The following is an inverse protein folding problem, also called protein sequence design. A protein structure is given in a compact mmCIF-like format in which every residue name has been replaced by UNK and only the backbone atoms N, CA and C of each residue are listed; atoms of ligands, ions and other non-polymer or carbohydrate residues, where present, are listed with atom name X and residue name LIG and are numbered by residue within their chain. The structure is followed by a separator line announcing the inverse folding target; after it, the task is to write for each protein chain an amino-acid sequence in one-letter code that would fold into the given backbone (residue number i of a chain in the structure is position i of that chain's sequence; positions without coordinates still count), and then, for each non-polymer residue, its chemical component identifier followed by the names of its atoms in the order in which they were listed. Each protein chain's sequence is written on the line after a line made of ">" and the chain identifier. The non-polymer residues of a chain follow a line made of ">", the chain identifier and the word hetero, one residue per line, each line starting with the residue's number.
data_IF_578591997881
#
_entry.id   IF_578591997881
#
_cell.length_a   1.000
_cell.length_b   1.000
_cell.length_c   1.000
_cell.angle_alpha   90.00
_cell.angle_beta   90.00
_cell.angle_gamma   90.00
#
_symmetry.space_group_name_H-M   'P 1'
#
loop_
_entity.id
_entity.type
_entity.pdbx_description
1 polymer ?
#
# COMPACT_ATOMS: atom_id res chain seq x y z
N UNK A 1 -7.44 -37.51 -21.48
CA UNK A 1 -6.01 -37.64 -20.57
C UNK A 1 -5.69 -38.15 -19.07
N UNK A 2 -4.46 -38.54 -18.76
CA UNK A 2 -3.69 -39.25 -17.23
C UNK A 2 -4.26 -38.20 -16.27
N UNK A 3 -5.53 -37.93 -15.24
CA UNK A 3 -5.52 -37.35 -14.06
C UNK A 3 -4.45 -37.37 -12.88
N UNK A 4 -3.68 -36.16 -12.39
CA UNK A 4 -2.62 -36.31 -12.07
C UNK A 4 -3.68 -36.50 -10.38
N UNK A 5 -3.12 -37.17 -9.01
CA UNK A 5 -3.59 -36.95 -8.38
C UNK A 5 -2.49 -37.29 -7.08
N UNK A 6 -3.41 -37.29 -6.07
CA UNK A 6 -2.53 -36.68 -4.57
C UNK A 6 -3.30 -37.37 -3.69
N UNK A 7 -4.17 -38.35 -2.84
CA UNK A 7 -4.69 -38.54 -2.27
C UNK A 7 -6.36 -38.99 -2.82
N UNK A 8 -7.04 -37.64 -2.22
CA UNK A 8 -8.89 -37.27 -2.87
C UNK A 8 -8.81 -36.23 -3.48
N UNK A 9 -7.34 -35.35 -3.79
CA UNK A 9 -7.38 -34.74 -5.30
C UNK A 9 -6.74 -34.55 -6.48
N UNK A 10 -7.62 -34.18 -7.43
CA UNK A 10 -6.92 -34.36 -8.93
C UNK A 10 -6.56 -32.73 -8.98
N UNK A 11 -5.42 -32.46 -10.16
CA UNK A 11 -5.14 -31.61 -10.58
C UNK A 11 -4.64 -31.74 -12.54
N UNK A 12 -5.29 -31.04 -12.78
CA UNK A 12 -5.44 -30.68 -14.30
C UNK A 12 -3.54 -30.31 -15.17
N UNK A 13 -2.91 -29.55 -14.61
CA UNK A 13 -1.73 -29.79 -15.07
C UNK A 13 -0.94 -30.41 -14.29
N UNK A 14 0.48 -30.52 -14.86
CA UNK A 14 1.31 -31.26 -13.96
C UNK A 14 2.25 -30.24 -12.91
N UNK A 15 2.11 -29.24 -13.43
CA UNK A 15 2.67 -28.45 -12.32
C UNK A 15 2.07 -27.80 -10.80
N UNK A 16 0.97 -28.37 -11.48
CA UNK A 16 -0.17 -28.29 -9.87
C UNK A 16 0.31 -29.23 -9.04
N UNK A 17 -0.03 -30.23 -9.85
CA UNK A 17 0.58 -31.57 -9.25
C UNK A 17 2.46 -31.66 -8.40
N UNK A 18 3.01 -31.23 -9.16
CA UNK A 18 4.74 -30.65 -8.36
C UNK A 18 3.56 -30.08 -7.42
N UNK A 19 3.26 -28.89 -6.86
CA UNK A 19 3.13 -28.19 -6.19
C UNK A 19 2.33 -28.70 -5.47
N UNK A 20 1.66 -29.78 -5.12
CA UNK A 20 0.74 -30.77 -4.44
C UNK A 20 1.53 -31.39 -3.90
N UNK A 21 2.35 -32.30 -4.56
CA UNK A 21 3.26 -33.26 -3.97
C UNK A 21 4.42 -32.41 -3.20
N UNK A 22 4.23 -31.35 -3.26
CA UNK A 22 5.66 -30.58 -2.23
C UNK A 22 5.41 -30.19 -0.92
N UNK A 23 3.79 -29.84 -1.18
CA UNK A 23 2.76 -29.49 -0.09
C UNK A 23 2.41 -30.66 0.77
N UNK A 24 2.26 -31.80 0.05
CA UNK A 24 2.09 -33.21 0.85
C UNK A 24 3.21 -33.40 1.58
N UNK A 25 4.43 -33.55 0.91
CA UNK A 25 5.71 -33.70 2.09
C UNK A 25 5.81 -32.83 2.95
N UNK A 26 5.47 -31.22 3.11
CA UNK A 26 5.94 -30.48 3.88
C UNK A 26 4.78 -30.74 5.15
N UNK A 27 3.42 -31.35 4.84
CA UNK A 27 2.40 -31.63 5.53
C UNK A 27 3.06 -32.88 6.42
N UNK A 28 3.48 -34.29 5.93
CA UNK A 28 3.81 -35.18 6.70
C UNK A 28 4.62 -35.09 7.41
N UNK A 29 6.36 -33.97 7.20
CA UNK A 29 7.07 -33.56 7.99
C UNK A 29 6.34 -33.12 9.14
N UNK A 30 5.45 -32.08 9.17
CA UNK A 30 4.52 -31.43 9.84
C UNK A 30 4.04 -32.43 11.46
N UNK A 31 3.38 -33.18 10.64
CA UNK A 31 2.62 -34.03 11.35
C UNK A 31 3.53 -35.25 11.92
N UNK A 32 4.80 -35.42 11.43
CA UNK A 32 5.74 -36.93 11.87
C UNK A 32 6.73 -35.89 13.65
N UNK A 33 6.41 -34.71 13.32
CA UNK A 33 7.59 -33.80 14.31
C UNK A 33 6.46 -33.15 15.04
N UNK A 34 5.09 -33.09 15.40
CA UNK A 34 4.52 -32.17 15.97
C UNK A 34 3.07 -32.83 16.12
N UNK A 35 3.08 -32.31 17.26
CA UNK A 35 1.27 -33.22 17.97
C UNK A 35 0.40 -32.37 18.00
N UNK A 36 -0.37 -32.55 16.81
CA UNK A 36 -1.80 -31.41 16.56
C UNK A 36 -3.17 -31.82 17.10
N UNK A 37 -2.78 -33.21 18.17
CA UNK A 37 -4.17 -33.13 18.86
C UNK A 37 -3.84 -32.04 20.30
N UNK A 38 -2.47 -31.58 20.27
CA UNK A 38 -2.40 -30.77 21.60
C UNK A 38 -2.78 -29.12 20.97
N UNK A 39 -3.77 -28.57 22.15
CA UNK A 39 -4.23 -27.10 21.61
C UNK A 39 -3.40 -25.86 21.10
N UNK A 40 -2.40 -26.12 21.97
CA UNK A 40 -1.27 -24.98 21.50
C UNK A 40 -0.28 -25.37 20.36
N UNK A 41 0.01 -26.12 20.37
CA UNK A 41 1.13 -26.43 19.10
C UNK A 41 -0.03 -26.56 18.09
N UNK A 42 -1.53 -27.25 17.73
CA UNK A 42 -2.63 -26.35 16.68
C UNK A 42 -2.60 -25.06 16.38
N UNK A 43 -2.51 -24.10 17.72
CA UNK A 43 -2.53 -22.76 17.19
C UNK A 43 -1.47 -22.41 17.28
N UNK A 44 -0.24 -22.33 18.00
CA UNK A 44 1.60 -22.10 16.62
C UNK A 44 1.40 -22.62 15.70
N UNK A 45 0.89 -23.63 15.36
CA UNK A 45 1.11 -23.81 13.66
C UNK A 45 0.10 -23.17 13.44
N UNK A 46 -0.74 -22.92 12.98
CA UNK A 46 -2.21 -21.81 12.74
C UNK A 46 -1.18 -20.46 12.54
N UNK A 47 -0.99 -19.67 13.34
CA UNK A 47 -0.33 -18.91 13.16
C UNK A 47 0.88 -18.65 12.44
N UNK A 48 1.82 -19.77 12.40
CA UNK A 48 2.98 -19.52 11.46
C UNK A 48 2.38 -19.89 9.99
N UNK A 49 1.75 -20.52 9.73
CA UNK A 49 0.94 -20.43 8.45
C UNK A 49 0.14 -19.40 8.31
N UNK A 50 -0.68 -18.97 9.05
CA UNK A 50 -1.29 -17.67 8.90
C UNK A 50 0.08 -16.21 8.42
N UNK A 51 0.52 -16.57 9.08
CA UNK A 51 1.87 -15.14 9.07
C UNK A 51 2.79 -15.35 7.86
N UNK A 52 2.52 -16.53 6.85
CA UNK A 52 3.33 -16.78 5.99
C UNK A 52 4.83 -17.02 5.90
N UNK A 53 5.00 -17.50 7.43
CA UNK A 53 6.68 -18.48 8.02
C UNK A 53 6.57 -19.92 7.27
N UNK A 54 5.43 -20.66 6.93
CA UNK A 54 5.01 -21.71 6.26
C UNK A 54 4.09 -21.30 5.27
N UNK A 55 4.48 -21.69 4.10
CA UNK A 55 3.68 -21.39 2.86
C UNK A 55 3.69 -22.85 1.84
N UNK A 56 1.78 -22.57 1.54
CA UNK A 56 1.67 -23.61 0.84
C UNK A 56 1.22 -23.48 -0.52
N UNK A 57 1.20 -23.86 -1.42
CA UNK A 57 1.15 -23.50 -3.13
C UNK A 57 0.13 -24.48 -3.55
N UNK A 58 -0.81 -25.35 -3.03
CA UNK A 58 -1.84 -25.87 -3.78
C UNK A 58 -3.20 -26.34 -2.67
N UNK A 59 -3.84 -26.78 -3.85
CA UNK A 59 -5.36 -27.25 -2.96
C UNK A 59 -4.93 -28.74 -1.67
N UNK A 60 -3.65 -28.85 -1.73
CA UNK A 60 -3.46 -30.14 -0.69
C UNK A 60 -3.21 -28.93 0.42
N UNK A 61 -2.29 -28.18 0.40
CA UNK A 61 -1.91 -27.58 1.52
C UNK A 61 -3.14 -26.33 2.16
N UNK A 62 -4.38 -25.71 1.11
CA UNK A 62 -5.15 -25.15 1.35
C UNK A 62 -6.31 -26.20 2.21
N UNK A 63 -5.99 -27.30 1.88
CA UNK A 63 -7.23 -28.14 2.72
C UNK A 63 -6.36 -28.44 4.36
N UNK A 64 -5.26 -28.15 4.74
CA UNK A 64 -4.75 -28.58 5.99
C UNK A 64 -4.28 -27.26 6.52
N UNK A 65 -4.35 -26.11 6.19
CA UNK A 65 -4.52 -25.24 6.57
C UNK A 65 -6.21 -25.32 7.76
N UNK A 66 -7.75 -25.21 6.45
CA UNK A 66 -8.49 -25.73 6.87
C UNK A 66 -8.78 -26.55 8.11
N UNK A 67 -8.01 -27.30 8.03
CA UNK A 67 -8.21 -28.69 9.25
C UNK A 67 -7.69 -28.31 10.37
N UNK A 68 -6.46 -27.67 10.16
CA UNK A 68 -5.84 -27.03 11.38
C UNK A 68 -6.98 -25.72 11.99
N UNK A 69 -7.02 -24.64 11.36
CA UNK A 69 -8.03 -24.03 11.54
C UNK A 69 -9.32 -24.42 12.18
N UNK A 70 -9.94 -25.56 11.80
CA UNK A 70 -11.10 -26.36 12.46
C UNK A 70 -10.86 -26.81 13.65
N UNK A 71 -9.62 -27.57 13.73
CA UNK A 71 -9.00 -28.02 15.28
C UNK A 71 -8.75 -27.18 16.40
N UNK A 72 -8.14 -25.69 15.78
CA UNK A 72 -8.25 -24.66 16.53
C UNK A 72 -9.60 -24.36 17.29
N UNK A 73 -10.47 -23.98 16.36
CA UNK A 73 -12.16 -23.79 16.92
C UNK A 73 -12.54 -24.87 17.99
N UNK A 74 -12.17 -26.15 17.65
CA UNK A 74 -13.11 -27.07 18.40
C UNK A 74 -12.50 -27.63 19.48
N UNK A 75 -11.22 -27.17 19.65
CA UNK A 75 -10.35 -26.77 20.84
C UNK A 75 -10.96 -25.99 22.05
N UNK A 76 -11.34 -24.67 21.48
CA UNK A 76 -11.19 -23.45 21.68
C UNK A 76 -13.02 -23.32 22.53
N UNK A 77 -13.74 -24.36 21.46
CA UNK A 77 -15.21 -24.46 22.01
C UNK A 77 -15.23 -25.68 22.85
N UNK A 78 -14.27 -26.34 22.86
CA UNK A 78 -14.69 -27.64 23.98
C UNK A 78 -13.73 -26.67 25.33
N UNK A 79 -13.01 -26.36 25.25
CA UNK A 79 -12.97 -25.45 26.43
C UNK A 79 -13.82 -24.51 27.47
N UNK A 80 -14.39 -24.25 26.13
CA UNK A 80 -15.51 -22.90 26.72
C UNK A 80 -16.94 -24.24 27.71
N UNK A 81 -17.13 -25.17 26.84
CA UNK A 81 -17.71 -26.56 27.21
C UNK A 81 -17.24 -27.19 28.29
N UNK A 82 -16.64 -27.49 29.24
CA UNK A 82 -16.11 -27.39 29.88
C UNK A 82 -15.80 -26.66 31.23
N UNK A 83 -15.86 -25.87 31.10
CA UNK A 83 -16.32 -24.80 31.91
C UNK A 83 -17.54 -24.88 32.37
N UNK A 84 -18.50 -24.91 31.65
CA UNK A 84 -20.28 -25.30 31.94
C UNK A 84 -20.87 -26.19 32.44
N UNK A 85 -19.36 -27.58 32.51
CA UNK A 85 -20.39 -28.85 32.99
C UNK A 85 -20.58 -28.68 34.72
N UNK A 86 -21.88 -28.85 35.06
CA UNK A 86 -22.05 -28.79 36.76
C UNK A 86 -21.83 -29.86 37.45
N UNK A 87 -20.60 -29.95 38.10
CA UNK A 87 -20.74 -30.76 39.29
C UNK A 87 -21.58 -30.81 40.22
N UNK A 88 -22.80 -31.95 40.31
CA UNK A 88 -23.33 -31.88 41.49
C UNK A 88 -22.72 -32.42 42.85
N UNK A 89 -22.77 -31.63 44.29
CA UNK A 89 -22.54 -32.35 45.32
C UNK A 89 -21.20 -32.06 45.50
N UNK A 90 -20.90 -30.88 46.22
CA UNK A 90 -20.27 -30.74 47.49
C UNK A 90 -19.97 -29.29 47.94
N UNK A 91 -20.47 -29.34 49.43
CA UNK A 91 -20.90 -27.69 50.07
C UNK A 91 -21.04 -26.46 49.77
N UNK A 92 -22.02 -25.84 50.01
CA UNK A 92 -22.43 -24.81 49.98
C UNK A 92 -21.77 -23.29 50.00
N UNK A 93 -20.49 -24.22 50.89
CA UNK A 93 -19.52 -22.53 51.53
C UNK A 93 -18.33 -22.66 50.67
N UNK A 94 -17.83 -23.21 49.98
CA UNK A 94 -16.49 -23.25 48.84
C UNK A 94 -17.32 -22.96 47.31
N UNK A 95 -18.55 -22.20 47.24
CA UNK A 95 -19.29 -22.20 46.10
C UNK A 95 -19.07 -20.29 45.61
N UNK A 96 -19.53 -19.70 47.02
CA UNK A 96 -19.13 -18.18 46.76
C UNK A 96 -17.84 -18.05 46.39
N UNK A 97 -17.15 -18.62 47.09
CA UNK A 97 -15.72 -17.97 47.30
C UNK A 97 -14.59 -18.25 45.59
N UNK A 98 -15.16 -20.23 44.91
CA UNK A 98 -14.61 -20.31 43.51
C UNK A 98 -15.52 -18.86 42.54
N UNK A 99 -16.81 -18.55 43.07
CA UNK A 99 -17.34 -17.83 41.90
C UNK A 99 -16.94 -16.19 41.93
N UNK A 100 -16.77 -15.76 43.05
CA UNK A 100 -16.16 -14.48 43.63
C UNK A 100 -14.51 -14.56 42.70
N UNK A 101 -13.79 -15.57 42.63
CA UNK A 101 -12.31 -16.16 42.29
C UNK A 101 -12.39 -15.59 40.45
N UNK A 102 -13.87 -16.23 39.88
CA UNK A 102 -13.76 -17.13 38.54
C UNK A 102 -14.48 -15.04 38.07
N UNK A 103 -15.40 -14.14 38.95
CA UNK A 103 -15.36 -12.97 38.19
C UNK A 103 -14.37 -11.94 38.81
N UNK A 104 -13.46 -12.35 39.90
CA UNK A 104 -12.17 -11.53 39.73
C UNK A 104 -11.28 -11.67 38.58
N UNK A 105 -11.33 -12.38 38.26
CA UNK A 105 -10.07 -13.06 36.77
C UNK A 105 -10.63 -12.91 36.07
N UNK A 106 -12.02 -12.63 35.14
CA UNK A 106 -12.73 -12.49 34.30
C UNK A 106 -12.71 -10.80 34.43
N UNK A 107 -13.03 -10.24 35.36
CA UNK A 107 -12.54 -9.04 35.80
C UNK A 107 -11.29 -8.49 35.24
N UNK A 108 -10.60 -9.06 35.68
CA UNK A 108 -9.10 -8.62 35.56
C UNK A 108 -8.55 -8.78 33.80
N UNK A 109 -9.39 -9.86 33.23
CA UNK A 109 -8.70 -10.20 31.75
C UNK A 109 -9.76 -9.15 30.99
N UNK A 110 -10.78 -8.89 31.50
CA UNK A 110 -11.38 -7.22 30.92
C UNK A 110 -10.88 -6.19 31.21
N UNK A 111 -10.23 -6.01 31.86
CA UNK A 111 -9.25 -4.72 32.44
C UNK A 111 -8.05 -4.88 31.48
N UNK A 112 -7.24 -5.61 31.47
CA UNK A 112 -5.95 -5.80 30.79
C UNK A 112 -6.65 -5.49 29.34
N UNK A 113 -7.42 -6.37 28.68
CA UNK A 113 -8.40 -6.15 27.69
C UNK A 113 -8.48 -5.01 27.04
N UNK A 114 -8.90 -4.14 27.54
CA UNK A 114 -9.16 -2.60 27.48
C UNK A 114 -8.26 -1.47 27.48
N UNK A 115 -7.21 -1.77 28.36
CA UNK A 115 -6.13 -1.32 28.81
C UNK A 115 -4.86 -1.70 27.34
N UNK A 116 -5.41 -2.74 26.77
CA UNK A 116 -4.62 -3.02 25.27
C UNK A 116 -4.89 -2.38 24.26
N UNK A 117 -6.52 -2.19 24.61
CA UNK A 117 -7.30 -1.95 23.19
C UNK A 117 -7.09 -0.05 22.78
N UNK A 118 -6.80 0.02 24.51
CA UNK A 118 -6.29 1.81 24.66
C UNK A 118 -5.43 1.98 24.15
N UNK A 119 -4.52 1.46 24.52
CA UNK A 119 -3.09 1.52 24.25
C UNK A 119 -3.09 1.79 22.65
N UNK A 120 -3.34 0.46 21.89
CA UNK A 120 -3.28 0.57 20.62
C UNK A 120 -4.30 1.52 20.05
N UNK A 121 -5.25 1.91 20.30
CA UNK A 121 -6.25 3.26 19.91
C UNK A 121 -5.49 4.52 19.97
N UNK A 122 -4.83 4.58 21.48
CA UNK A 122 -4.09 6.07 20.93
C UNK A 122 -2.43 6.03 20.80
N UNK A 123 -2.19 4.60 20.83
CA UNK A 123 -0.95 4.25 19.60
C UNK A 123 -1.65 4.65 18.16
N UNK A 124 -2.21 4.03 17.63
CA UNK A 124 -2.71 4.22 16.70
C UNK A 124 -3.46 5.84 16.07
N UNK A 125 -4.01 6.70 16.86
CA UNK A 125 -4.21 7.41 16.82
C UNK A 125 -2.78 8.69 16.81
N UNK A 126 -1.97 8.34 17.94
CA UNK A 126 -0.44 9.36 17.76
C UNK A 126 0.33 8.99 16.80
N UNK A 127 0.36 8.27 15.91
CA UNK A 127 0.98 7.67 14.80
C UNK A 127 0.48 8.76 13.94
N UNK A 128 -1.17 8.64 13.62
CA UNK A 128 -1.99 9.11 12.46
C UNK A 128 -1.45 10.76 12.70
N UNK A 129 -1.66 11.66 13.67
CA UNK A 129 -1.48 12.47 13.76
C UNK A 129 0.00 13.13 13.57
N UNK A 130 0.96 12.61 14.00
CA UNK A 130 2.27 12.80 13.16
C UNK A 130 2.54 13.14 11.76
N UNK A 131 1.91 12.18 11.36
CA UNK A 131 1.93 12.07 9.96
C UNK A 131 1.24 13.66 9.15
N UNK A 132 0.03 13.69 9.73
CA UNK A 132 -1.06 14.87 9.58
C UNK A 132 -0.47 16.32 9.74
N UNK A 133 0.38 16.01 11.05
CA UNK A 133 1.03 17.49 11.28
C UNK A 133 2.10 17.83 10.37
N UNK A 134 3.04 16.74 10.20
CA UNK A 134 3.94 17.04 9.42
C UNK A 134 3.30 17.42 7.82
N UNK A 135 2.71 17.01 6.95
CA UNK A 135 1.72 17.15 6.13
C UNK A 135 1.30 18.41 5.91
N UNK A 136 0.72 18.80 7.16
CA UNK A 136 0.61 20.34 7.30
C UNK A 136 1.16 21.38 7.50
N UNK A 137 2.63 20.72 8.36
CA UNK A 137 3.23 22.34 8.45
C UNK A 137 4.08 22.10 6.77
N UNK A 138 4.40 21.12 6.05
CA UNK A 138 4.89 21.40 4.35
C UNK A 138 3.91 22.19 3.61
N UNK A 139 2.78 22.28 4.09
CA UNK A 139 1.54 23.23 3.39
C UNK A 139 1.69 24.24 3.94
N UNK A 140 1.98 24.42 4.88
CA UNK A 140 2.23 26.03 5.56
C UNK A 140 3.67 26.57 5.13
N UNK A 141 4.21 25.92 5.17
CA UNK A 141 5.84 26.27 4.26
C UNK A 141 5.24 26.55 2.66
N UNK A 142 4.63 26.31 1.75
CA UNK A 142 4.17 25.77 0.62
C UNK A 142 3.43 27.24 0.54
N UNK A 143 2.17 27.66 1.21
CA UNK A 143 0.96 28.53 1.17
C UNK A 143 2.18 29.85 1.99
N UNK A 144 3.10 30.04 3.05
CA UNK A 144 3.72 31.30 2.91
C UNK A 144 5.14 31.25 2.84
N UNK A 145 5.67 31.11 1.30
CA UNK A 145 7.09 30.95 1.31
C UNK A 145 7.96 32.19 1.48
N UNK A 146 7.54 33.23 1.97
CA UNK A 146 7.93 34.66 2.11
C UNK A 146 8.75 34.03 4.21
N UNK A 147 7.69 33.47 4.54
CA UNK A 147 8.16 33.20 6.16
C UNK A 147 9.06 32.01 6.27
N UNK A 148 8.54 31.09 5.17
CA UNK A 148 9.70 29.77 5.34
C UNK A 148 10.90 30.26 5.49
N UNK A 149 10.99 30.74 4.71
CA UNK A 149 12.84 31.33 3.76
C UNK A 149 13.30 31.81 5.08
N UNK A 150 12.43 32.79 6.41
CA UNK A 150 13.42 33.23 7.21
C UNK A 150 13.72 32.76 8.50
N UNK A 151 12.71 31.49 8.34
CA UNK A 151 12.69 30.60 9.38
C UNK A 151 14.08 28.95 9.11
N UNK A 152 14.29 29.11 7.57
CA UNK A 152 15.66 28.32 7.20
C UNK A 152 16.47 28.96 7.41
N UNK A 153 16.80 30.23 7.39
CA UNK A 153 17.91 31.30 7.58
C UNK A 153 18.36 31.36 8.96
N UNK A 154 17.10 31.26 10.43
CA UNK A 154 17.91 31.91 11.55
C UNK A 154 18.18 29.97 12.37
N UNK A 155 17.89 28.84 11.63
CA UNK A 155 18.36 27.69 12.33
C UNK A 155 19.83 27.23 11.12
N UNK A 156 20.71 27.94 11.29
CA UNK A 156 21.75 27.53 10.48
C UNK A 156 22.19 26.18 11.01
N UNK A 157 21.72 25.14 10.95
CA UNK A 157 22.24 23.28 11.07
C UNK A 157 22.66 23.39 9.79
N UNK A 158 23.60 23.99 9.16
CA UNK A 158 24.15 23.46 7.78
C UNK A 158 25.28 21.93 8.00
N UNK A 159 25.15 20.49 7.91
CA UNK A 159 25.73 19.63 8.10
C UNK A 159 26.29 19.61 6.41
N UNK A 160 27.58 19.95 6.29
CA UNK A 160 28.53 20.35 5.09
C UNK A 160 28.16 18.90 4.78
N UNK A 161 27.47 17.90 4.91
CA UNK A 161 27.21 16.84 4.14
C UNK A 161 25.78 16.83 3.42
N UNK A 162 25.77 17.72 2.09
CA UNK A 162 24.78 17.52 1.41
C UNK A 162 25.42 16.00 0.59
N UNK A 163 24.55 15.07 0.16
CA UNK A 163 24.90 14.26 -0.48
C UNK A 163 25.24 14.54 -2.26
N UNK A 164 25.95 14.82 -3.00
CA UNK A 164 25.90 15.46 -4.75
C UNK A 164 25.03 13.86 -5.28
N UNK A 165 23.60 14.63 -5.62
CA UNK A 165 23.12 14.65 -6.17
C UNK A 165 22.83 13.92 -7.48
N UNK A 166 23.58 13.71 -8.18
CA UNK A 166 24.22 13.75 -9.07
C UNK A 166 25.60 12.57 -10.00
N UNK A 167 25.07 11.29 -9.22
CA UNK A 167 25.94 10.15 -9.22
C UNK A 167 24.89 8.92 -9.37
N UNK A 168 24.80 8.26 -10.84
CA UNK A 168 24.55 7.56 -11.18
C UNK A 168 23.37 7.16 -12.35
N UNK A 169 22.94 7.60 -13.52
CA UNK A 169 22.64 7.26 -14.23
C UNK A 169 23.83 7.33 -15.47
N UNK A 170 23.54 5.84 -16.52
CA UNK A 170 24.35 6.08 -17.96
C UNK A 170 24.39 7.18 -18.41
N UNK A 171 25.60 7.92 -18.99
CA UNK A 171 25.27 9.21 -19.94
C UNK A 171 25.70 8.44 -21.13
N UNK A 172 24.61 9.44 -21.76
CA UNK A 172 24.59 9.56 -23.06
C UNK A 172 23.93 11.03 -23.69
N UNK A 173 25.16 11.78 -23.75
CA UNK A 173 25.39 13.24 -24.60
C UNK A 173 23.69 14.46 -24.13
N UNK A 174 23.32 14.36 -23.29
CA UNK A 174 22.57 15.75 -23.15
C UNK A 174 22.83 16.32 -21.37
N UNK A 175 24.46 16.39 -21.12
CA UNK A 175 24.43 16.42 -19.79
C UNK A 175 24.74 17.35 -19.50
N UNK A 176 24.67 18.78 -20.13
CA UNK A 176 25.07 20.18 -19.88
C UNK A 176 23.98 21.22 -19.87
N UNK A 177 22.81 21.53 -19.17
CA UNK A 177 21.84 22.14 -19.18
C UNK A 177 21.91 21.75 -17.77
N UNK A 178 21.63 23.12 -16.63
CA UNK A 178 21.71 22.98 -15.30
C UNK A 178 19.88 22.34 -15.22
N UNK A 179 19.33 21.77 -14.15
CA UNK A 179 18.16 21.08 -13.61
C UNK A 179 17.24 22.94 -13.57
N UNK A 180 16.14 22.95 -14.11
CA UNK A 180 15.47 23.98 -13.95
C UNK A 180 15.55 24.58 -12.56
N UNK A 181 15.18 25.74 -12.34
CA UNK A 181 15.21 26.49 -10.85
C UNK A 181 13.67 25.82 -9.97
N UNK A 182 14.21 25.67 -8.77
CA UNK A 182 13.22 25.16 -7.92
C UNK A 182 11.75 26.33 -8.09
N UNK A 183 10.61 26.16 -7.90
CA UNK A 183 9.57 26.95 -7.76
C UNK A 183 9.71 27.43 -6.47
N UNK A 184 9.02 28.86 -6.21
CA UNK A 184 9.47 29.80 -5.41
C UNK A 184 8.93 29.22 -3.87
N UNK A 185 7.54 28.63 -3.87
CA UNK A 185 6.86 28.00 -2.78
C UNK A 185 7.39 26.41 -2.68
N UNK A 186 8.32 25.98 -3.14
CA UNK A 186 8.95 24.87 -2.63
C UNK A 186 10.60 24.91 -2.36
N UNK A 187 10.51 25.84 -2.40
CA UNK A 187 12.41 25.97 -2.23
C UNK A 187 13.02 25.75 -0.54
N UNK A 188 12.06 26.35 0.34
CA UNK A 188 11.58 25.81 1.61
C UNK A 188 11.63 24.22 2.50
N UNK A 189 10.76 24.15 1.34
CA UNK A 189 10.57 22.17 1.91
C UNK A 189 11.95 21.23 1.40
N UNK A 190 11.93 21.61 -0.26
CA UNK A 190 13.23 21.42 -0.67
C UNK A 190 14.55 21.46 -0.14
N UNK A 191 14.78 22.16 0.73
CA UNK A 191 16.13 22.55 1.87
C UNK A 191 15.89 22.06 2.86
N UNK A 192 14.53 21.63 3.24
CA UNK A 192 14.36 20.77 4.79
C UNK A 192 13.99 19.03 4.16
N UNK A 193 13.42 18.87 2.62
CA UNK A 193 13.43 17.47 2.80
C UNK A 193 13.91 17.56 1.12
N UNK A 194 15.08 16.79 0.99
CA UNK A 194 15.89 16.51 -0.51
C UNK A 194 15.18 15.86 -1.11
N UNK A 195 14.03 14.59 -0.49
CA UNK A 195 13.21 13.47 -1.20
C UNK A 195 12.02 14.43 -1.77
N UNK A 196 11.45 15.49 -1.15
CA UNK A 196 10.86 16.30 -2.21
C UNK A 196 10.31 16.56 -3.47
N UNK A 197 9.63 16.01 -4.35
CA UNK A 197 9.37 16.08 -5.37
C UNK A 197 8.50 16.75 -6.26
N UNK A 198 7.44 17.13 -5.31
CA UNK A 198 6.25 18.16 -5.53
C UNK A 198 4.93 17.92 -4.91
N UNK A 199 3.64 18.65 -5.55
CA UNK A 199 2.86 18.63 -4.74
C UNK A 199 1.01 17.95 -5.64
N UNK A 200 0.32 17.38 -4.83
CA UNK A 200 -0.71 16.78 -5.93
C UNK A 200 -1.93 17.53 -5.09
N UNK A 201 -3.02 18.12 -5.72
CA UNK A 201 -4.55 18.19 -5.18
C UNK A 201 -5.33 17.92 -5.91
N UNK A 202 -6.35 17.67 -5.28
CA UNK A 202 -7.87 17.19 -6.11
C UNK A 202 -8.94 17.61 -5.42
N UNK A 203 -9.38 18.74 -5.63
CA UNK A 203 -10.22 19.92 -5.28
C UNK A 203 -11.49 18.64 -5.01
N UNK A 204 -12.24 19.37 -3.62
CA UNK A 204 -13.21 18.46 -2.95
C UNK A 204 -13.07 17.10 -2.73
N UNK A 205 -12.24 16.95 -2.26
CA UNK A 205 -11.33 15.30 -2.07
C UNK A 205 -10.32 16.08 -0.91
N UNK A 206 -9.88 14.75 0.01
CA UNK A 206 -8.41 14.78 0.95
C UNK A 206 -7.92 14.69 0.27
N UNK A 207 -7.40 14.84 -0.89
CA UNK A 207 -6.25 14.99 -1.69
C UNK A 207 -5.75 16.21 -1.90
N UNK A 208 -4.70 16.05 -0.86
CA UNK A 208 -3.87 17.81 -0.52
C UNK A 208 -2.49 17.33 0.00
N UNK A 209 -1.50 16.81 -0.98
CA UNK A 209 -0.26 16.37 -0.43
C UNK A 209 0.93 16.66 -0.98
N UNK A 210 2.30 16.48 0.07
CA UNK A 210 3.12 16.31 -1.22
C UNK A 210 3.48 14.88 -1.31
N UNK A 211 4.22 14.64 -2.35
CA UNK A 211 5.12 13.72 -3.27
C UNK A 211 6.33 13.59 -3.15
N UNK A 212 7.03 12.63 -2.51
CA UNK A 212 8.10 12.62 -2.30
C UNK A 212 8.79 11.42 -3.65
N UNK A 213 10.07 11.36 -3.86
CA UNK A 213 10.84 10.67 -4.98
C UNK A 213 12.22 10.53 -4.56
N UNK A 214 12.27 8.73 -3.84
CA UNK A 214 13.96 8.25 -4.00
C UNK A 214 14.03 7.08 -5.22
N UNK A 215 15.18 7.84 -5.97
CA UNK A 215 15.29 6.83 -6.67
C UNK A 215 15.87 5.43 -6.79
N UNK A 216 16.10 5.23 -5.27
CA UNK A 216 17.40 4.10 -5.15
C UNK A 216 16.01 3.07 -4.17
N UNK A 217 15.59 3.56 -3.60
CA UNK A 217 14.17 2.84 -2.66
C UNK A 217 12.92 3.18 -2.88
N UNK A 218 12.44 2.83 -4.40
CA UNK A 218 11.19 3.11 -4.88
C UNK A 218 9.58 2.90 -3.65
N UNK A 219 9.73 1.94 -2.59
CA UNK A 219 8.88 1.62 -1.38
C UNK A 219 9.31 2.55 -0.02
N UNK A 220 10.58 3.58 0.02
CA UNK A 220 10.64 4.06 1.31
C UNK A 220 9.70 4.78 1.90
N UNK A 221 8.58 5.14 1.43
CA UNK A 221 7.50 6.37 1.79
C UNK A 221 6.67 5.57 1.86
N UNK A 222 6.25 4.00 1.46
CA UNK A 222 4.98 3.27 1.07
C UNK A 222 4.41 3.03 2.99
N UNK A 223 5.93 3.35 4.22
CA UNK A 223 5.47 3.17 5.14
C UNK A 223 6.28 3.99 6.60
N UNK A 224 6.66 5.24 5.78
CA UNK A 224 7.15 6.82 6.61
C UNK A 224 5.99 7.94 5.89
N UNK A 225 6.46 8.76 6.75
CA UNK A 225 5.29 10.34 6.79
C UNK A 225 6.92 11.25 6.12
N UNK A 226 6.27 12.08 5.57
CA UNK A 226 7.70 12.81 4.96
C UNK A 226 8.97 13.42 5.82
N UNK A 227 8.72 13.01 7.25
CA UNK A 227 10.30 13.24 7.70
C UNK A 227 11.13 11.72 8.02
N UNK A 228 10.79 11.08 7.53
CA UNK A 228 11.07 9.55 7.62
C UNK A 228 10.59 8.62 8.51
N UNK A 229 10.19 9.10 9.30
CA UNK A 229 9.53 8.27 10.90
C UNK A 229 8.08 7.61 9.78
N UNK A 230 8.04 6.26 10.81
CA UNK A 230 7.02 5.06 10.45
C UNK A 230 5.77 5.88 10.93
N UNK A 231 4.74 5.46 9.27
CA UNK A 231 3.85 5.55 10.02
C UNK A 231 2.88 4.94 8.68
N UNK A 232 1.89 4.12 9.24
CA UNK A 232 1.06 3.51 8.72
C UNK A 232 0.02 3.89 7.52
N UNK A 233 0.17 5.54 7.15
CA UNK A 233 -0.33 5.89 6.45
C UNK A 233 0.16 6.14 5.24
N UNK A 234 1.85 6.06 5.53
CA UNK A 234 2.98 6.43 5.04
C UNK A 234 2.51 8.02 3.52
N UNK A 235 3.64 8.09 2.92
CA UNK A 235 3.62 9.64 2.26
C UNK A 235 3.29 8.84 0.78
N UNK A 236 2.83 10.24 -0.13
CA UNK A 236 2.70 9.60 -1.46
C UNK A 236 3.93 9.94 -2.26
N UNK A 237 4.41 8.74 -3.24
CA UNK A 237 5.44 8.46 -4.03
C UNK A 237 5.67 7.89 -5.22
N UNK A 238 6.46 9.08 -6.05
CA UNK A 238 6.51 8.39 -7.25
C UNK A 238 7.41 7.32 -7.63
N UNK A 239 7.05 6.68 -8.67
CA UNK A 239 7.96 5.59 -9.28
C UNK A 239 9.92 5.94 -9.41
N UNK A 240 10.68 5.46 -8.73
CA UNK A 240 11.71 5.62 -8.35
C UNK A 240 12.30 6.01 -10.34
N UNK A 241 11.71 5.51 -11.33
CA UNK A 241 12.58 6.01 -12.75
C UNK A 241 11.98 7.25 -13.45
N UNK A 242 11.23 7.93 -12.27
CA UNK A 242 10.80 9.01 -12.91
C UNK A 242 11.64 10.26 -12.73
N UNK A 243 11.91 10.71 -14.31
CA UNK A 243 12.66 11.91 -14.47
C UNK A 243 11.95 13.39 -14.49
N UNK A 244 12.09 14.16 -13.71
CA UNK A 244 11.56 15.31 -13.43
C UNK A 244 12.68 16.43 -14.34
N UNK A 245 13.39 16.29 -14.80
CA UNK A 245 14.12 17.23 -15.70
C UNK A 245 13.94 17.02 -16.96
N UNK A 246 13.99 15.74 -17.52
CA UNK A 246 13.75 15.38 -18.73
C UNK A 246 12.42 15.08 -18.94
N UNK A 247 11.81 15.26 -18.47
CA UNK A 247 10.05 15.24 -18.11
C UNK A 247 9.94 13.70 -18.66
N UNK A 248 9.47 12.46 -17.95
CA UNK A 248 9.21 11.22 -18.17
C UNK A 248 7.62 11.48 -18.80
N UNK A 249 7.57 10.63 -19.84
CA UNK A 249 6.18 10.91 -20.69
C UNK A 249 5.11 10.45 -19.81
N UNK A 250 5.04 9.30 -18.62
CA UNK A 250 4.47 9.36 -17.53
C UNK A 250 4.59 8.96 -16.11
N UNK A 251 4.56 10.26 -15.26
CA UNK A 251 4.70 10.21 -14.22
C UNK A 251 3.65 9.14 -13.28
N UNK A 252 3.75 8.03 -12.77
CA UNK A 252 3.17 7.29 -11.46
C UNK A 252 3.58 7.88 -10.25
N UNK A 253 2.48 7.90 -9.54
CA UNK A 253 2.45 8.50 -8.00
C UNK A 253 1.43 7.29 -7.39
N UNK A 254 2.23 6.72 -6.44
CA UNK A 254 2.11 5.52 -5.63
C UNK A 254 1.27 5.99 -4.47
N UNK A 255 -0.09 5.56 -3.54
CA UNK A 255 -0.28 6.33 -2.15
C UNK A 255 -1.20 4.77 -1.87
N UNK A 256 -1.17 4.60 -0.39
CA UNK A 256 -2.21 3.81 0.04
C UNK A 256 -3.78 3.81 -0.22
N UNK A 257 -4.49 2.85 -0.18
CA UNK A 257 -5.47 3.28 -0.22
C UNK A 257 -6.37 2.99 1.24
N UNK A 258 -6.76 4.04 2.14
CA UNK A 258 -7.02 4.00 3.64
C UNK A 258 -8.58 4.16 3.28
N UNK A 259 -8.52 3.29 4.35
CA UNK A 259 -10.48 3.44 5.14
C UNK A 259 -10.58 4.34 5.39
N UNK A 260 -10.15 5.42 5.63
CA UNK A 260 -10.27 6.68 6.45
C UNK A 260 -10.12 7.71 5.21
N UNK A 261 -9.91 7.70 3.49
CA UNK A 261 -10.10 7.84 2.80
C UNK A 261 -8.92 9.34 2.51
N UNK A 262 -8.29 9.14 3.74
CA UNK A 262 -6.65 9.78 3.45
C UNK A 262 -6.11 9.33 2.54
N UNK A 263 -4.66 9.36 2.25
CA UNK A 263 -3.89 9.20 1.23
C UNK A 263 -5.24 9.27 -0.28
N UNK A 264 -4.68 7.93 -0.91
CA UNK A 264 -5.19 7.52 -2.41
C UNK A 264 -6.49 7.02 -1.62
N UNK A 265 -6.95 6.79 -0.23
CA UNK A 265 -8.51 5.95 -0.23
C UNK A 265 -9.54 6.92 -0.55
N UNK A 266 -9.53 7.96 -1.04
CA UNK A 266 -10.95 8.61 -2.05
C UNK A 266 -10.77 8.12 -3.39
N UNK A 267 -9.78 7.86 -4.20
CA UNK A 267 -9.39 7.43 -5.50
C UNK A 267 -10.72 6.60 -5.91
N UNK A 268 -11.27 5.04 -4.58
CA UNK A 268 -11.98 4.61 -5.28
C UNK A 268 -13.51 5.01 -5.28
N UNK A 269 -13.49 6.51 -5.15
CA UNK A 269 -15.10 7.19 -5.17
C UNK A 269 -15.04 7.08 -6.99
N UNK A 270 -13.66 7.07 -7.81
CA UNK A 270 -13.77 7.39 -9.15
C UNK A 270 -14.27 6.25 -10.32
N UNK A 271 -15.19 5.21 -9.42
CA UNK A 271 -15.59 4.12 -9.56
C UNK A 271 -17.25 4.53 -10.06
N UNK A 272 -17.20 5.77 -9.59
CA UNK A 272 -18.93 6.28 -10.01
C UNK A 272 -18.54 7.65 -10.73
N UNK A 273 -19.28 7.12 -12.09
CA UNK A 273 -18.75 8.05 -13.82
C UNK A 273 -19.22 9.49 -12.74
N UNK A 274 -20.33 9.85 -11.96
CA UNK A 274 -20.76 11.46 -11.87
C UNK A 274 -19.54 12.04 -11.20
N UNK A 275 -18.93 11.07 -10.21
CA UNK A 275 -18.06 11.66 -9.20
C UNK A 275 -16.53 11.68 -9.56
N UNK A 276 -16.12 10.67 -10.76
CA UNK A 276 -15.09 10.80 -12.16
C UNK A 276 -15.07 12.72 -12.61
N UNK A 277 -16.72 12.70 -13.19
CA UNK A 277 -16.75 14.00 -14.27
C UNK A 277 -16.70 15.08 -13.27
N UNK A 278 -17.03 15.25 -11.68
CA UNK A 278 -16.66 16.59 -11.05
C UNK A 278 -15.48 16.68 -10.26
N UNK A 279 -14.93 15.78 -10.53
CA UNK A 279 -13.11 15.40 -9.66
C UNK A 279 -12.15 14.99 -10.96
N UNK A 280 -12.97 15.39 -12.00
CA UNK A 280 -11.63 14.73 -13.48
C UNK A 280 -10.42 15.76 -13.40
N UNK A 281 -10.57 17.19 -12.84
CA UNK A 281 -9.07 17.80 -12.58
C UNK A 281 -8.31 17.44 -11.69
N UNK A 282 -7.18 17.07 -11.79
CA UNK A 282 -5.90 17.03 -10.81
C UNK A 282 -4.67 18.23 -10.91
N UNK A 283 -4.26 19.00 -10.28
CA UNK A 283 -3.57 19.63 -9.98
C UNK A 283 -2.28 18.92 -9.05
N UNK A 284 -1.14 18.63 -9.93
CA UNK A 284 0.33 18.13 -9.69
C UNK A 284 1.07 19.47 -10.10
N UNK A 285 2.08 19.79 -9.12
CA UNK A 285 2.88 20.74 -8.97
C UNK A 285 4.18 20.11 -9.51
N UNK A 286 5.16 19.57 -10.06
CA UNK A 286 6.90 19.00 -9.98
C UNK A 286 7.47 20.09 -8.83
N UNK A 287 8.84 19.91 -7.98
CA UNK A 287 8.95 20.82 -8.00
C UNK A 287 9.91 22.06 -8.88
N UNK A 288 9.05 21.34 -10.41
CA UNK A 288 9.89 22.55 -10.92
C UNK A 288 8.87 23.63 -11.69
N UNK A 289 7.84 22.95 -12.13
CA UNK A 289 6.82 23.71 -13.05
C UNK A 289 5.04 22.96 -12.26
N UNK A 290 4.10 23.80 -12.43
CA UNK A 290 3.12 23.94 -12.15
C UNK A 290 2.12 23.09 -13.41
N UNK A 291 1.11 22.05 -12.30
CA UNK A 291 0.32 20.96 -14.04
C UNK A 291 -0.89 21.45 -13.34
N UNK A 292 -1.71 20.91 -14.41
CA UNK A 292 -3.23 20.77 -14.43
C UNK A 292 -3.58 19.50 -15.61
N UNK A 293 -4.07 18.31 -14.76
CA UNK A 293 -4.09 17.13 -15.31
C UNK A 293 -5.45 17.04 -15.33
N UNK A 294 -6.28 16.37 -16.56
CA UNK A 294 -7.95 15.82 -16.88
C UNK A 294 -7.52 14.29 -16.63
N UNK A 295 -8.11 14.02 -16.17
CA UNK A 295 -7.82 12.39 -15.69
C UNK A 295 -9.79 11.47 -16.89
N UNK A 296 -8.77 11.09 -18.06
CA UNK A 296 -9.15 10.31 -19.05
C UNK A 296 -9.39 8.99 -18.80
N UNK A 297 -9.03 8.04 -17.94
CA UNK A 297 -8.91 6.82 -17.51
C UNK A 297 -8.92 6.61 -16.33
N UNK A 298 -10.14 5.87 -15.62
CA UNK A 298 -10.97 4.63 -14.33
C UNK A 298 -10.00 4.06 -14.52
N UNK A 299 -9.50 2.80 -14.21
CA UNK A 299 -9.03 1.71 -14.60
C UNK A 299 -8.73 0.72 -13.13
N UNK A 300 -9.31 -0.37 -13.38
CA UNK A 300 -9.18 -1.73 -12.32
C UNK A 300 -7.82 -2.39 -13.40
N UNK A 301 -6.64 -2.94 -12.61
CA UNK A 301 -6.02 -4.16 -13.24
C UNK A 301 -5.88 -4.76 -11.60
N UNK A 302 -4.83 -6.44 -12.12
CA UNK A 302 -4.26 -6.85 -11.26
C UNK A 302 -2.78 -6.76 -11.18
N UNK A 303 -2.09 -6.77 -10.20
CA UNK A 303 -0.88 -6.78 -10.14
C UNK A 303 -0.61 -8.50 -10.82
N UNK A 304 0.58 -7.78 -11.56
CA UNK A 304 1.29 -9.53 -12.57
C UNK A 304 2.40 -9.56 -12.11
N UNK A 305 2.69 -11.13 -12.17
CA UNK A 305 4.13 -11.47 -11.16
C UNK A 305 4.98 -11.33 -12.37
N UNK A 306 6.18 -10.98 -12.24
CA UNK A 306 7.03 -10.29 -13.08
C UNK A 306 7.78 -11.82 -14.13
N UNK A 307 7.37 -12.68 -14.46
CA UNK A 307 7.03 -13.76 -15.33
C UNK A 307 5.75 -14.16 -15.94
N UNK A 308 4.88 -12.84 -16.27
CA UNK A 308 4.09 -13.31 -16.87
C UNK A 308 4.02 -12.36 -18.03
N UNK A 309 3.56 -12.67 -18.89
CA UNK A 309 3.54 -11.73 -20.40
C UNK A 309 2.51 -10.38 -20.36
N UNK A 310 1.39 -10.93 -19.27
CA UNK A 310 0.49 -9.68 -19.83
C UNK A 310 1.19 -8.36 -19.29
N UNK A 311 0.41 -7.48 -19.91
CA UNK A 311 0.71 -6.30 -19.69
C UNK A 311 0.41 -5.43 -17.96
N UNK A 312 1.61 -4.48 -17.61
CA UNK A 312 1.64 -4.02 -16.48
C UNK A 312 1.65 -2.02 -16.89
N UNK A 313 0.64 -1.81 -16.55
CA UNK A 313 0.79 -0.44 -16.58
C UNK A 313 1.75 0.63 -15.90
N UNK A 314 2.27 0.25 -14.83
CA UNK A 314 3.33 0.60 -14.38
C UNK A 314 4.71 0.49 -14.87
N UNK A 315 5.18 -0.37 -16.13
CA UNK A 315 6.09 -0.17 -16.71
C UNK A 315 6.41 1.31 -17.71
N UNK A 316 5.38 1.37 -17.74
CA UNK A 316 5.33 2.45 -18.97
C UNK A 316 5.65 3.64 -18.22
N UNK A 317 6.66 4.17 -17.97
CA UNK A 317 7.42 5.75 -17.96
C UNK A 317 7.86 6.37 -19.22
N UNK A 318 8.33 5.85 -20.36
CA UNK A 318 8.97 6.78 -21.14
C UNK A 318 8.34 5.85 -22.46
N UNK A 319 7.96 6.82 -23.07
CA UNK A 319 7.43 6.48 -24.74
C UNK A 319 8.59 6.74 -25.52
N UNK A 320 9.30 5.45 -25.97
CA UNK A 320 10.04 5.42 -27.11
C UNK A 320 10.03 5.72 -28.38
N UNK A 321 9.02 5.57 -28.57
CA UNK A 321 7.98 5.80 -30.22
C UNK A 321 6.46 5.87 -29.94
N UNK A 322 5.78 6.75 -31.20
CA UNK A 322 4.45 6.64 -30.83
C UNK A 322 3.46 5.53 -30.91
N UNK A 323 4.61 4.31 -31.40
CA UNK A 323 3.55 2.90 -31.82
C UNK A 323 3.55 2.33 -30.21
N UNK A 324 5.19 2.75 -29.18
CA UNK A 324 4.84 2.13 -27.72
C UNK A 324 3.77 3.22 -27.49
N UNK A 325 3.76 4.21 -27.27
CA UNK A 325 2.80 5.15 -26.92
C UNK A 325 0.86 4.63 -27.11
N UNK A 326 1.02 4.43 -28.33
CA UNK A 326 -0.50 4.06 -28.70
C UNK A 326 -0.58 2.47 -28.40
N UNK A 327 -0.14 1.93 -28.19
CA UNK A 327 0.01 0.57 -27.22
C UNK A 327 -0.86 0.43 -26.04
N UNK A 328 0.00 1.24 -25.31
CA UNK A 328 0.19 1.63 -24.16
C UNK A 328 -1.70 2.41 -23.96
N UNK A 329 -1.57 3.34 -24.85
CA UNK A 329 -3.13 3.95 -24.57
C UNK A 329 -4.34 2.68 -25.10
N UNK A 330 -3.80 1.80 -26.14
CA UNK A 330 -5.11 0.95 -26.37
C UNK A 330 -5.14 -0.15 -25.57
N UNK A 331 -4.11 -0.13 -24.32
CA UNK A 331 -4.02 -1.40 -23.16
C UNK A 331 -5.01 -0.77 -22.24
N UNK A 332 -4.53 0.45 -21.73
CA UNK A 332 -5.56 1.53 -20.53
C UNK A 332 -6.90 1.63 -20.87
N UNK A 333 -7.11 2.04 -22.20
CA UNK A 333 -8.60 1.68 -22.46
C UNK A 333 -9.31 0.32 -22.70
N UNK A 334 -8.80 -0.66 -22.76
CA UNK A 334 -8.88 -2.02 -22.29
C UNK A 334 -9.49 -2.34 -21.05
N UNK A 335 -8.13 -1.63 -20.44
CA UNK A 335 -8.12 -2.05 -18.59
C UNK A 335 -9.59 -0.84 -17.79
N UNK A 336 -9.96 0.50 -18.58
CA UNK A 336 -10.67 1.28 -18.00
C UNK A 336 -12.42 0.71 -18.00
N UNK A 337 -12.53 1.26 -16.63
CA UNK A 337 -14.17 1.35 -16.37
C UNK A 337 -14.79 2.39 -17.15
N UNK A 338 -14.03 3.55 -16.91
CA UNK A 338 -14.49 4.59 -17.67
C UNK A 338 -13.39 5.23 -18.40
N UNK A 339 -14.01 5.89 -19.73
CA UNK A 339 -12.93 6.68 -20.52
C UNK A 339 -13.55 7.58 -20.92
N UNK A 340 -13.27 8.55 -21.21
CA UNK A 340 -12.93 10.12 -21.46
C UNK A 340 -13.41 10.42 -23.14
N UNK A 341 -13.72 11.47 -23.84
CA UNK A 341 -13.16 11.26 -25.26
C UNK A 341 -12.24 12.34 -25.59
N UNK A 342 -11.47 12.97 -24.86
CA UNK A 342 -10.56 13.64 -25.06
C UNK A 342 -9.05 13.18 -24.75
N UNK A 343 -8.69 12.15 -25.67
CA UNK A 343 -8.00 10.88 -25.59
C UNK A 343 -6.05 11.64 -25.54
N UNK A 344 -5.15 11.27 -25.22
CA UNK A 344 -3.78 11.82 -25.16
C UNK A 344 -3.25 11.28 -26.74
N UNK A 345 -2.48 11.80 -27.14
CA UNK A 345 -1.55 11.32 -28.12
C UNK A 345 -0.25 11.69 -27.76
N UNK A 346 0.55 10.98 -29.02
CA UNK A 346 1.70 10.98 -28.80
C UNK A 346 2.59 12.14 -28.33
N UNK A 347 3.66 12.23 -27.50
CA UNK A 347 4.25 13.78 -27.11
C UNK A 347 2.95 14.66 -25.81
N UNK A 348 1.96 13.95 -25.57
CA UNK A 348 0.84 14.62 -24.12
C UNK A 348 2.23 13.88 -23.01
N UNK A 349 2.06 14.64 -21.93
CA UNK A 349 2.13 14.23 -20.60
C UNK A 349 1.37 13.26 -20.19
N UNK A 350 1.44 12.57 -19.11
CA UNK A 350 0.67 11.57 -18.09
C UNK A 350 0.69 11.34 -16.84
N UNK A 351 0.25 11.22 -15.91
CA UNK A 351 -0.25 11.15 -14.55
C UNK A 351 -1.09 10.46 -14.48
N UNK A 352 -0.18 9.28 -13.61
CA UNK A 352 -0.92 8.04 -13.24
C UNK A 352 -0.97 7.81 -11.65
N UNK A 353 -1.93 7.94 -11.13
CA UNK A 353 -2.46 7.49 -9.86
C UNK A 353 -2.75 6.30 -9.20
N UNK A 354 -1.99 5.74 -8.76
CA UNK A 354 -1.71 4.27 -8.25
C UNK A 354 -2.29 3.49 -6.74
N UNK A 355 -3.56 3.16 -6.35
CA UNK A 355 -3.29 2.74 -5.34
C UNK A 355 -3.95 0.98 -5.40
N UNK A 356 -3.75 0.22 -4.10
CA UNK A 356 -4.55 -0.79 -3.88
C UNK A 356 -5.80 -0.87 -3.92
N UNK A 357 -6.78 -1.80 -4.70
CA UNK A 357 -7.71 -2.31 -4.60
C UNK A 357 -8.45 -3.53 -3.65
N UNK A 358 -9.53 -3.16 -2.98
CA UNK A 358 -9.63 -4.59 -1.81
C UNK A 358 -10.78 -5.01 -2.85
N UNK A 359 -10.81 -5.27 -4.06
CA UNK A 359 -12.11 -6.01 -5.21
C UNK A 359 -11.67 -7.31 -5.13
N UNK A 360 -10.57 -7.30 -5.45
CA UNK A 360 -9.51 -8.31 -5.80
C UNK A 360 -8.28 -8.65 -5.14
N UNK A 361 -8.19 -9.95 -4.91
CA UNK A 361 -6.51 -10.24 -4.60
C UNK A 361 -5.67 -9.90 -5.32
N UNK A 362 -4.69 -9.11 -4.41
CA UNK A 362 -3.65 -8.00 -5.33
C UNK A 362 -3.89 -7.30 -6.63
N UNK A 363 -5.70 -6.41 -6.35
CA UNK A 363 -6.10 -5.20 -6.98
C UNK A 363 -5.40 -3.93 -7.08
N UNK A 364 -5.55 -3.38 -8.46
CA UNK A 364 -5.02 -2.31 -8.32
C UNK A 364 -6.15 -1.71 -8.91
N UNK A 365 -6.52 -0.01 -8.61
CA UNK A 365 -7.45 0.86 -9.04
C UNK A 365 -6.53 2.18 -9.35
N UNK A 366 -6.21 2.41 -10.64
CA UNK A 366 -5.40 3.28 -11.11
C UNK A 366 -6.10 4.41 -11.84
N UNK A 367 -5.87 5.74 -11.57
CA UNK A 367 -6.35 6.86 -13.13
C UNK A 367 -5.54 7.25 -13.80
N UNK A 368 -5.89 7.49 -15.29
CA UNK A 368 -4.67 8.14 -16.10
C UNK A 368 -5.44 9.37 -16.33
N UNK A 369 -4.27 10.30 -16.67
CA UNK A 369 -4.50 11.63 -16.50
C UNK A 369 -3.73 12.23 -17.38
N UNK A 370 -3.86 13.20 -18.24
CA UNK A 370 -3.39 13.74 -19.41
C UNK A 370 -3.19 15.55 -18.61
N UNK A 371 -2.11 15.73 -19.05
CA UNK A 371 -1.65 17.14 -19.21
C UNK A 371 -2.66 18.38 -19.87
N UNK A 372 -3.32 19.11 -19.02
CA UNK A 372 -3.57 20.07 -19.96
C UNK A 372 -2.75 21.40 -20.33
N UNK A 373 -3.31 21.36 -21.82
CA UNK A 373 -1.94 22.10 -22.60
C UNK A 373 -2.96 23.80 -22.17
N UNK A 374 -2.02 24.82 -21.70
CA UNK A 374 -2.57 26.22 -21.10
C UNK A 374 -3.05 26.82 -22.63
N UNK A 375 -3.96 27.01 -22.03
CA UNK A 375 -4.63 28.13 -23.41
C UNK A 375 -3.17 29.23 -23.34
N UNK A 376 -3.03 29.75 -25.12
CA UNK A 376 -2.59 30.68 -25.05
C UNK A 376 -2.73 32.31 -24.92
#
# INVERSE_FOLDING_TARGET
>A
MAAYKIGNFTFDTEEEYARGLEDAKKIEKIQNTVDLSEPETALRLYWLIRTGKIKFGSKVGKKFFLDIADAVAKSAAKNITQAQAPEQQAGEETRQGAQDRSRKILGAVCVTAAILCFGWYFWSDYTNHRGSQANEYLKMLKENPTEAAEMVDNDTFFSEDAPELAAGLDQTERENEPPPPVLPEYEAIVAQHSDFAGWITIDGTKIDYPVMLTPNDGDYYLKRNVNGEDDINGTLFMDPRTDLVQRSTNIIIYGHNMKSGVMFGSLKKYLDEDYWREHAQIRFDTIYEKGTYEVFAVCLARVQYRNSQEFRYYDFIQADSEEAFNDYLDHIIQLSVFTGTDLPVYGDELLTLSTCNNFTEDGRLFLVAKKCREAE
#
